data_IF_827014205697
#
_entry.id   IF_827014205697
#
_cell.length_a   1.000
_cell.length_b   1.000
_cell.length_c   1.000
_cell.angle_alpha   90.00
_cell.angle_beta   90.00
_cell.angle_gamma   90.00
#
_symmetry.space_group_name_H-M   'P 1'
#
loop_
_entity.id
_entity.type
_entity.pdbx_description
1 polymer ?
#
# COMPACT_ATOMS: atom_id res chain seq x y z
N UNK A 1 45.14 -26.64 -24.76
CA UNK A 1 43.83 -26.18 -24.81
C UNK A 1 43.93 -25.01 -25.23
N UNK A 2 43.24 -24.96 -26.77
CA UNK A 2 43.40 -24.01 -27.70
C UNK A 2 42.85 -22.64 -27.40
N UNK A 3 43.74 -21.42 -27.68
CA UNK A 3 42.98 -19.51 -26.76
C UNK A 3 42.02 -19.63 -27.61
N UNK A 4 41.78 -20.05 -28.82
CA UNK A 4 40.27 -19.79 -29.60
C UNK A 4 38.62 -20.49 -29.41
N UNK A 5 39.35 -21.80 -28.20
CA UNK A 5 38.01 -22.48 -27.46
C UNK A 5 37.57 -21.27 -26.29
N UNK A 6 38.34 -21.16 -25.68
CA UNK A 6 38.48 -19.90 -24.63
C UNK A 6 37.38 -18.85 -24.91
N UNK A 7 37.98 -17.99 -25.99
CA UNK A 7 37.23 -17.21 -26.60
C UNK A 7 35.76 -16.93 -27.22
N UNK A 8 35.68 -18.17 -27.63
CA UNK A 8 34.07 -18.40 -27.90
C UNK A 8 33.29 -19.15 -26.94
N UNK A 9 33.36 -19.75 -25.56
CA UNK A 9 32.87 -19.98 -24.63
C UNK A 9 32.76 -18.68 -24.01
N UNK A 10 33.43 -17.81 -23.70
CA UNK A 10 33.04 -16.45 -23.16
C UNK A 10 32.17 -15.73 -23.67
N UNK A 11 32.10 -16.14 -25.28
CA UNK A 11 30.63 -15.01 -26.08
C UNK A 11 29.89 -15.62 -26.04
N UNK A 12 29.48 -16.71 -25.77
CA UNK A 12 28.27 -17.59 -25.48
C UNK A 12 27.45 -16.71 -24.19
N UNK A 13 28.48 -17.42 -22.68
CA UNK A 13 28.03 -16.74 -22.03
C UNK A 13 27.66 -15.00 -21.32
N UNK A 14 28.27 -14.65 -22.34
CA UNK A 14 28.10 -13.13 -22.18
C UNK A 14 26.60 -12.94 -23.04
N UNK A 15 26.27 -13.43 -24.15
CA UNK A 15 25.02 -13.18 -24.91
C UNK A 15 23.76 -13.45 -23.96
N UNK A 16 24.10 -15.12 -23.64
CA UNK A 16 22.89 -15.35 -22.30
C UNK A 16 22.58 -14.33 -20.71
N UNK A 17 23.56 -13.24 -20.64
CA UNK A 17 23.45 -12.28 -19.39
C UNK A 17 22.76 -11.53 -19.95
N UNK A 18 22.41 -11.25 -21.06
CA UNK A 18 21.57 -9.82 -21.70
C UNK A 18 20.08 -9.94 -22.22
N UNK A 19 19.68 -11.16 -21.82
CA UNK A 19 18.19 -11.38 -22.56
C UNK A 19 17.06 -10.97 -21.31
N UNK A 20 17.50 -10.23 -20.28
CA UNK A 20 16.69 -9.82 -19.50
C UNK A 20 15.69 -9.03 -18.49
N UNK A 21 16.40 -7.82 -19.30
CA UNK A 21 16.36 -6.41 -19.14
C UNK A 21 15.11 -5.88 -19.80
N UNK A 22 13.88 -7.13 -19.53
CA UNK A 22 12.97 -6.11 -20.17
C UNK A 22 11.88 -5.61 -18.99
N UNK A 23 12.41 -4.20 -18.96
CA UNK A 23 11.64 -3.12 -18.13
C UNK A 23 10.39 -3.58 -18.53
N UNK A 24 9.45 -4.13 -18.59
CA UNK A 24 7.77 -3.99 -18.76
C UNK A 24 6.98 -2.53 -18.63
N UNK A 25 6.85 -2.46 -19.75
CA UNK A 25 6.24 -0.72 -19.88
C UNK A 25 5.19 -0.75 -18.72
N UNK A 26 5.05 0.40 -17.67
CA UNK A 26 4.68 0.54 -16.91
C UNK A 26 3.54 1.60 -17.48
N UNK A 27 2.30 1.78 -16.72
CA UNK A 27 1.47 2.82 -16.90
C UNK A 27 1.12 3.82 -16.28
N UNK A 28 1.46 5.42 -15.80
CA UNK A 28 1.14 5.90 -14.80
C UNK A 28 -0.10 6.89 -14.70
N UNK A 29 -0.60 6.64 -13.83
CA UNK A 29 -2.07 7.44 -13.45
C UNK A 29 -2.01 8.03 -12.17
N UNK A 30 -2.61 9.83 -12.73
CA UNK A 30 -2.87 10.34 -11.21
C UNK A 30 -4.23 11.56 -11.18
N UNK A 31 -5.31 11.24 -10.16
CA UNK A 31 -5.79 11.36 -10.16
C UNK A 31 -6.29 12.32 -9.49
N UNK A 32 -8.05 12.77 -9.02
CA UNK A 32 -8.57 13.16 -7.78
C UNK A 32 -10.02 12.55 -7.67
N UNK A 33 -10.19 12.18 -5.99
CA UNK A 33 -11.31 12.29 -5.93
C UNK A 33 -11.85 13.47 -4.70
N UNK A 34 -13.47 13.37 -5.01
CA UNK A 34 -14.31 14.38 -3.42
C UNK A 34 -15.11 13.52 -2.64
N UNK A 35 -15.18 13.73 -1.69
CA UNK A 35 -16.32 13.06 -0.56
C UNK A 35 -15.74 11.98 0.18
N UNK A 36 -14.28 12.12 0.31
CA UNK A 36 -13.29 10.94 1.23
C UNK A 36 -13.06 12.00 2.82
N UNK A 37 -13.76 11.11 3.55
CA UNK A 37 -13.37 12.23 5.00
C UNK A 37 -12.60 11.31 6.02
N UNK A 38 -12.92 9.74 5.56
CA UNK A 38 -12.14 8.99 6.53
C UNK A 38 -11.19 8.20 6.03
N UNK A 39 -10.22 7.63 6.93
CA UNK A 39 -8.61 6.82 6.58
C UNK A 39 -9.50 5.07 6.26
N UNK A 40 -10.41 4.62 6.88
CA UNK A 40 -10.95 3.50 6.35
C UNK A 40 -11.71 3.58 4.78
N UNK A 41 -12.00 4.58 4.69
CA UNK A 41 -12.78 4.95 3.57
C UNK A 41 -12.18 5.35 2.14
N UNK A 42 -10.37 5.66 2.80
CA UNK A 42 -8.84 5.58 1.45
C UNK A 42 -8.56 4.43 1.76
N UNK A 43 -8.58 3.06 2.29
CA UNK A 43 -8.04 1.95 2.85
C UNK A 43 -8.91 1.46 1.91
N UNK A 44 -10.53 1.08 1.94
CA UNK A 44 -10.92 0.63 1.11
C UNK A 44 -11.11 0.99 -0.59
N UNK A 45 -11.41 2.02 -0.89
CA UNK A 45 -10.74 2.65 -2.06
C UNK A 45 -9.53 2.03 -2.90
N UNK A 46 -8.44 2.26 -2.31
CA UNK A 46 -7.02 1.55 -2.23
C UNK A 46 -6.91 0.22 -2.53
N UNK A 47 -7.67 -0.41 -1.63
CA UNK A 47 -7.11 -2.17 -2.08
C UNK A 47 -8.48 -2.23 -3.50
N UNK A 48 -10.17 -1.56 -3.57
CA UNK A 48 -10.87 -1.79 -4.63
C UNK A 48 -9.85 -1.57 -6.01
N UNK A 49 -9.46 -0.09 -5.89
CA UNK A 49 -8.06 0.21 -7.08
C UNK A 49 -7.04 -1.25 -7.21
N UNK A 50 -6.59 -0.87 -6.47
CA UNK A 50 -5.53 -2.45 -6.51
C UNK A 50 -5.87 -3.88 -7.28
N UNK A 51 -7.32 -4.04 -6.77
CA UNK A 51 -8.27 -5.31 -7.14
C UNK A 51 -8.58 -4.80 -8.95
N UNK A 52 -8.20 -3.76 -9.58
CA UNK A 52 -8.04 -3.70 -10.99
C UNK A 52 -7.16 -4.31 -11.78
N UNK A 53 -7.65 -4.83 -12.77
CA UNK A 53 -7.08 -5.58 -14.01
C UNK A 53 -5.70 -5.25 -14.21
N UNK A 54 -4.36 -5.86 -14.08
CA UNK A 54 -3.38 -4.69 -14.68
C UNK A 54 -2.89 -3.72 -13.31
N UNK A 55 -3.52 -3.48 -12.38
CA UNK A 55 -2.99 -2.07 -11.47
C UNK A 55 -1.89 -2.89 -10.30
N UNK A 56 -0.99 -2.51 -10.38
CA UNK A 56 0.33 -2.73 -9.20
C UNK A 56 -0.18 -2.04 -7.82
N UNK A 57 -1.01 -3.26 -7.03
CA UNK A 57 -1.15 -2.65 -5.68
C UNK A 57 -0.18 -1.94 -4.96
N UNK A 58 1.22 -2.44 -4.40
CA UNK A 58 1.32 -1.55 -3.76
C UNK A 58 1.94 0.16 -4.00
N UNK A 59 1.67 -0.04 -5.41
CA UNK A 59 1.91 1.63 -5.90
C UNK A 59 1.02 2.71 -5.56
N UNK A 60 -0.66 1.59 -5.27
CA UNK A 60 -1.62 2.30 -5.16
C UNK A 60 -1.69 3.39 -3.75
N UNK A 61 -1.78 4.71 -4.34
CA UNK A 61 -1.96 5.95 -2.98
C UNK A 61 -2.85 6.56 -3.18
N UNK A 62 -3.70 6.89 -2.12
CA UNK A 62 -5.06 8.00 -1.63
C UNK A 62 -4.45 8.41 -0.29
N UNK A 63 -4.44 10.29 -0.88
CA UNK A 63 -3.93 10.90 -0.01
C UNK A 63 -5.27 11.70 0.68
N UNK A 64 -6.03 11.39 1.97
CA UNK A 64 -6.93 11.75 2.64
C UNK A 64 -7.29 12.82 1.87
N UNK A 65 -6.56 14.05 2.79
CA UNK A 65 -6.50 15.60 2.84
C UNK A 65 -6.71 16.53 1.35
N UNK A 66 -5.90 15.71 0.16
CA UNK A 66 -5.94 16.70 -1.09
C UNK A 66 -6.66 15.53 -1.92
N UNK A 67 -7.36 14.58 -1.56
CA UNK A 67 -7.96 13.79 -2.28
C UNK A 67 -7.06 13.18 -3.91
N UNK A 68 -5.90 13.36 -3.76
CA UNK A 68 -4.81 12.86 -4.32
C UNK A 68 -4.77 11.68 -4.73
N UNK A 69 -5.09 11.18 -6.14
CA UNK A 69 -4.67 9.31 -6.31
C UNK A 69 -3.56 9.26 -7.30
N UNK A 70 -2.61 8.05 -7.30
CA UNK A 70 -1.76 7.92 -8.08
C UNK A 70 -1.45 6.06 -7.99
N UNK A 71 -1.21 5.69 -9.00
CA UNK A 71 -1.13 4.37 -9.08
C UNK A 71 0.01 3.67 -10.04
N UNK A 72 0.28 2.48 -10.20
CA UNK A 72 1.43 2.38 -11.64
C UNK A 72 0.47 1.45 -12.15
N UNK A 73 0.48 1.01 -13.30
CA UNK A 73 -0.41 0.08 -14.37
C UNK A 73 0.72 -1.12 -15.32
N UNK A 74 0.22 -2.31 -15.33
CA UNK A 74 0.78 -3.14 -16.07
C UNK A 74 0.58 -3.25 -17.93
N UNK A 75 -0.71 -2.33 -17.95
CA UNK A 75 -1.58 -2.28 -18.90
C UNK A 75 -2.71 -1.07 -18.90
N UNK A 76 -2.96 -0.60 -19.86
CA UNK A 76 -3.74 0.91 -20.05
C UNK A 76 -5.32 0.63 -19.32
N UNK A 77 -5.29 1.52 -18.03
CA UNK A 77 -6.59 1.04 -17.59
C UNK A 77 -7.55 2.67 -17.93
N UNK A 78 -8.72 2.20 -17.89
CA UNK A 78 -9.71 2.90 -18.45
C UNK A 78 -10.46 3.53 -17.48
N UNK A 79 -10.52 5.14 -17.38
CA UNK A 79 -11.20 5.81 -16.38
C UNK A 79 -12.57 5.70 -15.84
N UNK A 80 -13.52 4.66 -16.59
CA UNK A 80 -14.53 4.15 -16.25
C UNK A 80 -14.41 3.01 -15.17
N UNK A 81 -13.27 2.25 -15.31
CA UNK A 81 -13.24 0.88 -14.44
C UNK A 81 -12.80 1.77 -12.75
N UNK A 82 -11.78 2.91 -12.86
CA UNK A 82 -11.89 3.07 -11.43
C UNK A 82 -12.83 4.05 -11.34
N UNK A 83 -13.42 4.92 -12.11
CA UNK A 83 -14.69 5.44 -11.92
C UNK A 83 -15.94 4.95 -10.89
N UNK A 84 -16.10 3.65 -11.72
CA UNK A 84 -17.04 2.29 -10.83
C UNK A 84 -16.55 2.29 -9.26
N UNK A 85 -14.87 2.26 -8.78
CA UNK A 85 -14.99 1.71 -7.49
C UNK A 85 -15.36 3.01 -6.67
N UNK A 86 -15.46 4.36 -7.38
CA UNK A 86 -15.81 5.02 -6.21
C UNK A 86 -17.31 5.65 -6.35
N UNK A 87 -17.71 5.53 -7.74
CA UNK A 87 -19.51 5.04 -7.48
C UNK A 87 -19.66 4.30 -6.23
N UNK A 88 -19.22 3.19 -6.64
CA UNK A 88 -19.43 2.00 -5.77
C UNK A 88 -19.79 2.25 -4.18
N UNK A 89 -18.60 3.91 -3.56
CA UNK A 89 -18.16 3.45 -2.34
C UNK A 89 -18.95 4.72 -1.91
N UNK A 90 -19.38 5.52 -3.27
CA UNK A 90 -20.10 6.51 -2.60
C UNK A 90 -19.64 8.00 -3.10
N UNK A 91 -18.37 7.95 -3.55
CA UNK A 91 -17.36 8.91 -4.05
C UNK A 91 -17.38 9.48 -5.66
N UNK A 92 -16.99 10.31 -5.36
CA UNK A 92 -17.02 10.71 -6.79
C UNK A 92 -15.18 11.07 -7.76
N UNK A 93 -15.25 10.49 -8.79
CA UNK A 93 -13.78 10.83 -8.99
C UNK A 93 -13.96 11.68 -10.07
N UNK A 94 -13.34 13.10 -9.66
CA UNK A 94 -13.04 14.03 -10.63
C UNK A 94 -12.05 14.85 -12.08
N UNK A 95 -10.95 13.79 -11.45
CA UNK A 95 -10.10 13.76 -13.18
C UNK A 95 -9.39 12.39 -12.69
N UNK A 96 -8.94 12.06 -13.75
CA UNK A 96 -8.26 10.86 -14.29
C UNK A 96 -7.20 10.83 -15.22
N UNK A 97 -5.99 10.99 -15.42
CA UNK A 97 -5.01 11.81 -16.22
C UNK A 97 -3.78 10.66 -16.14
N UNK A 98 -3.20 9.70 -17.49
CA UNK A 98 -2.06 9.09 -17.72
C UNK A 98 -0.93 10.17 -17.59
N UNK A 99 0.11 9.80 -16.77
CA UNK A 99 1.33 10.76 -16.44
C UNK A 99 2.34 9.90 -17.39
N UNK A 100 3.52 10.70 -17.42
CA UNK A 100 4.43 9.98 -17.73
C UNK A 100 5.58 8.98 -16.22
N UNK A 101 4.81 9.81 -15.00
CA UNK A 101 5.65 8.87 -14.07
C UNK A 101 4.54 9.44 -12.96
N UNK A 102 4.92 8.46 -11.67
CA UNK A 102 3.73 8.94 -10.19
C UNK A 102 4.88 9.53 -9.91
N UNK A 103 4.58 10.75 -8.97
CA UNK A 103 5.49 12.20 -8.26
C UNK A 103 5.79 11.72 -6.53
N UNK A 104 5.07 10.48 -6.37
CA UNK A 104 5.19 10.70 -5.01
C UNK A 104 6.16 9.41 -4.77
N UNK A 105 7.38 10.00 -3.51
CA UNK A 105 8.28 8.94 -2.97
C UNK A 105 7.54 8.32 -2.34
N UNK A 106 7.47 7.03 -1.78
CA UNK A 106 6.96 6.06 -1.24
C UNK A 106 7.85 6.51 0.56
N UNK A 107 6.65 7.13 0.90
CA UNK A 107 7.14 6.91 2.90
C UNK A 107 8.09 6.10 3.22
N UNK A 108 8.85 6.49 3.68
CA UNK A 108 9.91 5.18 4.40
C UNK A 108 9.59 5.35 6.00
N UNK A 109 9.06 4.28 6.33
CA UNK A 109 9.09 3.71 7.65
C UNK A 109 10.22 2.89 8.37
N UNK A 110 10.59 3.27 9.81
CA UNK A 110 11.48 2.74 10.04
C UNK A 110 11.47 1.15 10.10
N UNK A 111 12.44 0.27 10.26
CA UNK A 111 12.40 -0.77 10.40
C UNK A 111 11.66 -1.92 11.42
N UNK A 112 12.23 -1.25 12.70
CA UNK A 112 11.92 -1.69 13.55
C UNK A 112 10.41 -1.27 14.62
N UNK A 113 9.75 -1.87 15.11
CA UNK A 113 8.06 -1.59 15.17
C UNK A 113 8.53 -0.65 16.28
N UNK A 114 7.82 0.59 16.68
CA UNK A 114 7.56 1.88 17.92
C UNK A 114 7.20 0.23 18.90
N UNK A 115 6.24 -0.40 18.84
CA UNK A 115 5.44 -1.64 19.49
C UNK A 115 5.15 -3.05 18.46
N UNK A 116 4.64 -3.63 19.21
CA UNK A 116 4.19 -5.46 18.78
C UNK A 116 3.58 -5.34 19.81
N UNK A 117 2.08 -5.84 19.47
CA UNK A 117 1.19 -6.51 20.53
C UNK A 117 0.36 -7.76 19.31
N UNK A 118 0.34 -8.78 20.16
CA UNK A 118 -0.32 -10.23 19.89
C UNK A 118 -1.74 -10.46 20.57
N UNK A 119 -2.63 -10.59 20.43
CA UNK A 119 -4.21 -11.06 20.80
C UNK A 119 -4.79 -11.97 20.26
N UNK A 120 -5.54 -13.00 21.28
CA UNK A 120 -5.91 -14.22 20.47
C UNK A 120 -7.43 -13.41 20.32
N UNK A 121 -7.63 -13.94 18.70
CA UNK A 121 -9.30 -13.71 17.96
C UNK A 121 -10.38 -14.37 18.99
N UNK A 122 -10.51 -15.18 20.19
CA UNK A 122 -11.19 -15.60 20.84
C UNK A 122 -12.40 -15.37 20.76
N UNK A 123 -12.27 -13.14 21.35
CA UNK A 123 -13.28 -13.00 22.18
C UNK A 123 -12.96 -11.67 20.89
N UNK A 124 -13.55 -10.93 19.79
CA UNK A 124 -13.04 -9.54 19.48
C UNK A 124 -14.01 -8.58 20.52
N UNK A 125 -15.01 -8.36 21.15
CA UNK A 125 -15.74 -7.19 21.86
C UNK A 125 -14.58 -6.79 22.61
N UNK A 126 -13.68 -8.16 23.45
CA UNK A 126 -12.91 -7.65 24.75
C UNK A 126 -11.63 -6.78 23.98
N UNK A 127 -11.31 -7.16 22.53
CA UNK A 127 -9.79 -6.63 21.80
C UNK A 127 -10.05 -5.24 21.32
N UNK A 128 -11.69 -5.00 20.95
CA UNK A 128 -11.92 -3.75 20.68
C UNK A 128 -11.51 -2.30 20.92
N UNK A 129 -11.70 -2.41 22.21
CA UNK A 129 -11.07 -1.53 23.24
C UNK A 129 -9.71 -0.90 23.06
N UNK A 130 -8.80 -2.63 22.87
CA UNK A 130 -7.30 -2.09 22.55
C UNK A 130 -6.99 -1.23 21.10
N UNK A 131 -7.89 -2.18 19.97
CA UNK A 131 -8.02 -1.88 18.97
C UNK A 131 -8.18 -0.25 18.20
N UNK A 132 -8.95 0.33 19.37
CA UNK A 132 -9.50 1.82 18.97
C UNK A 132 -8.31 2.38 19.55
N UNK A 133 -7.64 2.14 21.15
CA UNK A 133 -6.42 3.35 21.44
C UNK A 133 -5.27 3.11 20.84
N UNK A 134 -4.91 1.90 19.95
CA UNK A 134 -3.68 1.90 18.93
C UNK A 134 -4.15 2.57 17.25
N UNK A 135 -5.05 2.54 17.65
CA UNK A 135 -5.71 3.34 16.16
C UNK A 135 -5.85 4.81 16.47
N UNK A 136 -5.90 5.58 17.71
CA UNK A 136 -5.66 6.27 18.08
C UNK A 136 -4.77 6.79 18.39
N UNK A 137 -3.56 6.41 18.89
CA UNK A 137 -2.13 6.57 18.80
C UNK A 137 -1.36 6.40 17.66
N UNK A 138 -2.08 5.76 16.65
CA UNK A 138 -1.50 6.20 15.47
C UNK A 138 -1.64 7.56 14.54
N UNK A 139 -2.83 7.46 14.93
CA UNK A 139 -3.60 8.83 14.21
C UNK A 139 -2.63 9.85 14.55
N UNK A 140 -2.15 10.16 15.89
CA UNK A 140 -1.34 11.31 16.50
C UNK A 140 -0.43 11.63 15.48
N UNK A 141 0.41 10.45 14.92
CA UNK A 141 1.59 10.62 13.73
C UNK A 141 1.33 10.23 12.51
N UNK A 142 2.08 10.29 11.64
CA UNK A 142 2.32 10.07 10.23
C UNK A 142 3.18 8.69 10.28
N UNK A 143 2.32 7.24 10.80
CA UNK A 143 1.55 5.79 10.92
C UNK A 143 1.80 4.57 9.74
N UNK A 144 2.56 4.08 9.69
CA UNK A 144 2.35 2.34 9.54
C UNK A 144 1.81 1.50 10.34
N UNK A 145 0.24 0.95 10.51
CA UNK A 145 -0.11 -0.17 11.24
C UNK A 145 0.19 -1.50 10.13
N UNK A 146 0.91 -2.59 10.66
CA UNK A 146 1.25 -3.48 10.05
C UNK A 146 0.23 -4.75 10.55
N UNK A 147 -0.89 -5.11 9.75
CA UNK A 147 -1.87 -5.30 10.71
C UNK A 147 -1.54 -7.38 9.91
N UNK A 148 -1.33 -8.54 11.18
CA UNK A 148 -1.20 -9.74 10.63
C UNK A 148 -2.66 -10.48 11.05
N UNK A 149 -3.34 -11.02 10.74
CA UNK A 149 -4.58 -11.39 11.23
C UNK A 149 -5.46 -12.01 9.43
N UNK A 150 -6.48 -12.91 10.52
CA UNK A 150 -7.41 -13.46 9.25
C UNK A 150 -8.04 -12.72 8.04
N UNK A 151 -8.18 -13.14 6.75
CA UNK A 151 -8.65 -12.56 5.88
C UNK A 151 -10.07 -11.96 6.31
N UNK A 152 -11.37 -13.07 5.84
CA UNK A 152 -12.22 -12.97 6.56
C UNK A 152 -12.60 -12.16 7.75
N UNK A 153 -11.72 -11.69 8.75
CA UNK A 153 -11.99 -10.87 10.30
C UNK A 153 -11.23 -9.48 9.81
N UNK A 154 -10.60 -8.95 8.38
CA UNK A 154 -10.31 -7.78 8.03
C UNK A 154 -11.08 -6.60 8.30
N UNK A 155 -12.09 -6.63 8.10
CA UNK A 155 -12.77 -5.36 8.15
C UNK A 155 -13.44 -5.14 9.39
N UNK A 156 -13.78 -6.45 10.41
CA UNK A 156 -13.69 -5.91 11.72
C UNK A 156 -13.12 -5.50 12.16
N UNK A 157 -11.57 -5.83 12.16
CA UNK A 157 -10.42 -5.55 12.76
C UNK A 157 -9.82 -4.12 12.51
N UNK A 158 -10.35 -3.83 11.05
CA UNK A 158 -9.53 -2.27 10.66
C UNK A 158 -10.53 -1.29 11.24
N UNK A 159 -12.28 -1.46 11.39
CA UNK A 159 -13.44 -0.79 11.83
C UNK A 159 -12.91 0.01 13.04
N UNK A 160 -12.24 -0.99 14.35
CA UNK A 160 -11.90 -0.04 15.21
C UNK A 160 -10.29 0.87 15.64
N UNK A 161 -9.39 0.21 14.58
CA UNK A 161 -8.43 0.62 14.23
C UNK A 161 -8.24 1.66 13.09
N UNK A 162 -9.51 2.19 12.19
CA UNK A 162 -9.42 3.35 11.61
C UNK A 162 -10.34 3.47 10.93
N UNK A 163 -11.41 3.53 11.51
CA UNK A 163 -13.03 3.73 11.49
C UNK A 163 -12.80 5.31 11.62
N UNK A 164 -13.87 6.17 11.25
CA UNK A 164 -14.19 7.72 11.29
C UNK A 164 -12.63 8.60 11.30
N UNK A 165 -11.60 8.26 11.26
CA UNK A 165 -10.27 8.41 11.77
C UNK A 165 -9.89 9.64 10.37
N UNK A 166 -9.32 10.92 10.52
CA UNK A 166 -9.74 11.94 9.38
C UNK A 166 -7.83 12.22 9.61
N UNK A 167 -6.92 11.89 10.02
CA UNK A 167 -5.47 11.70 10.03
C UNK A 167 -5.52 10.23 9.02
N UNK A 168 -4.23 10.67 8.07
CA UNK A 168 -3.71 9.32 7.40
C UNK A 168 -2.95 8.16 8.07
N UNK A 169 -3.30 7.64 8.40
CA UNK A 169 -2.70 6.17 8.91
C UNK A 169 -2.78 5.12 7.86
N UNK A 170 -1.38 4.73 7.18
CA UNK A 170 -1.19 3.64 6.43
C UNK A 170 -1.37 2.07 6.85
N UNK A 171 -2.00 1.39 6.33
CA UNK A 171 -2.04 -0.01 6.38
C UNK A 171 -1.71 -0.76 5.75
N UNK A 172 -0.73 -1.89 6.28
CA UNK A 172 -0.51 -3.45 5.65
C UNK A 172 -1.20 -4.30 6.70
N UNK A 173 -1.50 -4.66 5.96
CA UNK A 173 -2.82 -6.09 6.27
C UNK A 173 -2.22 -7.61 5.58
N UNK A 174 -2.07 -8.13 6.33
CA UNK A 174 -1.04 -9.26 6.13
C UNK A 174 -1.81 -10.71 6.05
N UNK A 175 -2.12 -11.82 5.60
CA UNK A 175 -2.85 -12.77 5.81
C UNK A 175 -2.47 -13.49 6.97
N UNK A 176 -3.34 -13.98 8.46
CA UNK A 176 -2.17 -14.40 9.52
C UNK A 176 -3.53 -15.54 9.64
N UNK A 177 -2.39 -15.87 11.31
CA UNK A 177 -3.67 -17.54 11.79
C UNK A 177 -5.02 -16.80 11.92
N UNK A 178 -5.77 -18.34 11.79
CA UNK A 178 -7.07 -18.26 12.07
C UNK A 178 -7.71 -17.30 13.30
N UNK A 179 -6.96 -17.69 14.46
CA UNK A 179 -7.00 -17.00 15.91
C UNK A 179 -6.21 -16.16 16.44
N UNK A 180 -5.42 -15.47 15.94
CA UNK A 180 -4.35 -14.52 15.93
C UNK A 180 -4.80 -13.10 15.45
N UNK A 181 -4.56 -11.88 16.15
CA UNK A 181 -4.17 -11.01 15.07
C UNK A 181 -2.81 -10.50 16.14
N UNK A 182 -1.55 -10.05 15.70
CA UNK A 182 -0.78 -8.85 15.35
C UNK A 182 -0.59 -8.10 14.56
N UNK A 183 -0.67 -6.62 15.89
CA UNK A 183 -1.02 -5.48 15.11
C UNK A 183 1.09 -4.99 15.60
N UNK A 184 1.50 -4.07 14.58
CA UNK A 184 3.00 -3.78 14.56
C UNK A 184 2.44 -2.44 14.61
N UNK A 185 3.23 -0.79 14.90
CA UNK A 185 3.00 0.72 14.67
C UNK A 185 4.43 0.85 14.55
N UNK A 186 4.62 1.42 13.05
CA UNK A 186 5.62 2.27 12.78
C UNK A 186 5.19 3.11 12.63
N UNK A 187 6.76 4.37 13.26
CA UNK A 187 6.77 5.90 12.47
C UNK A 187 7.51 6.01 11.52
N UNK A 188 7.61 7.09 10.44
CA UNK A 188 8.15 7.79 9.64
C UNK A 188 9.52 7.69 9.64
N UNK A 189 10.56 7.56 9.15
CA UNK A 189 11.91 7.50 9.38
C UNK A 189 12.49 9.14 9.54
N UNK A 190 12.84 9.64 10.55
CA UNK A 190 13.58 10.47 10.68
C UNK A 190 15.23 10.65 10.08
N UNK A 191 14.82 11.32 8.34
CA UNK A 191 16.03 11.65 8.29
C UNK A 191 16.92 12.45 8.71
N UNK A 192 17.62 11.46 9.47
CA UNK A 192 18.94 12.39 10.55
C UNK A 192 19.52 13.48 9.96
N UNK A 193 19.08 14.71 9.60
CA UNK A 193 20.11 15.55 9.10
C UNK A 193 20.88 15.84 10.25
N UNK A 194 22.39 15.48 9.95
CA UNK A 194 23.49 15.85 10.37
C UNK A 194 23.23 17.26 11.08
N UNK A 195 23.67 17.21 12.60
CA UNK A 195 23.96 18.25 13.54
C UNK A 195 25.30 18.54 13.44
N UNK A 196 25.43 19.45 12.50
CA UNK A 196 27.28 20.39 12.67
C UNK A 196 27.06 21.58 11.87
#
# INVERSE_FOLDING_TARGET
>A
MNKKNIAFILSAFIALFFSEQSFAKEYAYQGQVKGMVCSFCVYNVTKKIGLIPGVIKPTVSVNLKSGHIEFLATMPIEKQQVASVFKETGFKLIKLNRTEHINSSPLKFNTQPQFTIQFSLKKMDEIEPVLDAIGKLAEAHTSLLSVKAPLSKEMEILQPLIGGRQKEIKINYLPGDKNEIEVKLFYLQTISGKKS
#
